data_IF_125846330989
#
_entry.id   IF_125846330989
#
_cell.length_a   1.000
_cell.length_b   1.000
_cell.length_c   1.000
_cell.angle_alpha   90.00
_cell.angle_beta   90.00
_cell.angle_gamma   90.00
#
_symmetry.space_group_name_H-M   'P 1'
#
loop_
_entity.id
_entity.type
_entity.pdbx_description
1 polymer ?
#
# COMPACT_ATOMS: atom_id res chain seq x y z
N UNK A 1 -0.95 -0.66 -2.94
CA UNK A 1 -0.80 -1.69 -3.32
C UNK A 1 1.29 -1.84 -3.80
N UNK A 2 2.30 -2.31 -2.94
CA UNK A 2 3.15 -2.45 -3.14
C UNK A 2 3.67 -3.71 -3.84
N UNK A 3 4.67 -4.34 -4.84
CA UNK A 3 4.90 -5.19 -4.75
C UNK A 3 7.00 -5.13 -5.17
N UNK A 4 7.54 -6.33 -4.59
CA UNK A 4 9.06 -6.00 -4.87
C UNK A 4 8.97 -7.19 -5.67
N UNK A 5 10.13 -6.71 -6.69
CA UNK A 5 10.57 -7.44 -7.86
C UNK A 5 9.51 -7.91 -9.01
N UNK A 6 8.59 -7.80 -9.09
CA UNK A 6 7.85 -8.83 -9.84
C UNK A 6 6.76 -7.60 -11.04
N UNK A 7 6.07 -8.31 -11.47
CA UNK A 7 5.27 -7.33 -12.38
C UNK A 7 3.79 -7.81 -11.87
N UNK A 8 3.38 -6.36 -11.01
CA UNK A 8 2.49 -5.75 -9.70
C UNK A 8 0.88 -6.43 -10.92
N UNK A 9 1.00 -5.78 -12.05
CA UNK A 9 -0.05 -5.74 -13.30
C UNK A 9 -0.56 -7.22 -13.17
N UNK A 10 0.30 -8.16 -13.74
CA UNK A 10 0.26 -9.38 -13.79
C UNK A 10 -0.24 -10.39 -12.80
N UNK A 11 0.26 -10.02 -11.40
CA UNK A 11 0.04 -10.64 -9.90
C UNK A 11 -0.86 -10.22 -9.47
N UNK A 12 -1.47 -9.24 -9.86
CA UNK A 12 -2.61 -9.01 -8.67
C UNK A 12 -4.15 -9.53 -9.92
N UNK A 13 -3.82 -9.25 -11.48
CA UNK A 13 -4.69 -9.33 -12.54
C UNK A 13 -6.04 -8.20 -12.76
N UNK A 14 -6.53 -8.92 -13.89
CA UNK A 14 -7.42 -8.17 -14.72
C UNK A 14 -8.30 -7.18 -13.26
N UNK A 15 -9.12 -7.76 -12.96
CA UNK A 15 -10.34 -7.47 -11.96
C UNK A 15 -9.86 -6.83 -10.94
N UNK A 16 -8.82 -7.57 -10.16
CA UNK A 16 -8.44 -7.05 -8.77
C UNK A 16 -7.31 -5.87 -9.29
N UNK A 17 -6.81 -5.26 -9.65
CA UNK A 17 -6.13 -4.15 -10.35
C UNK A 17 -7.16 -3.08 -10.69
N UNK A 18 -7.97 -3.57 -11.45
CA UNK A 18 -9.04 -2.42 -11.75
C UNK A 18 -9.75 -1.40 -10.50
N UNK A 19 -10.33 -2.80 -9.63
CA UNK A 19 -11.26 -2.33 -8.23
C UNK A 19 -10.12 -1.84 -7.49
N UNK A 20 -8.92 -2.13 -7.17
CA UNK A 20 -7.90 -1.18 -6.70
C UNK A 20 -7.52 0.00 -7.03
N UNK A 21 -7.92 0.28 -8.02
CA UNK A 21 -7.33 1.83 -9.17
C UNK A 21 -9.13 2.44 -8.59
N UNK A 22 -10.27 1.89 -8.79
CA UNK A 22 -10.81 2.28 -8.62
C UNK A 22 -11.72 2.73 -7.08
N UNK A 23 -10.98 2.55 -6.19
CA UNK A 23 -10.28 2.69 -4.86
C UNK A 23 -9.42 3.48 -4.36
N UNK A 24 -8.81 4.38 -5.75
CA UNK A 24 -7.78 4.97 -5.25
C UNK A 24 -6.34 5.03 -4.70
N UNK A 25 -6.28 3.28 -4.85
CA UNK A 25 -5.21 2.79 -4.68
C UNK A 25 -3.92 2.93 -5.40
N UNK A 26 -2.68 3.41 -4.81
CA UNK A 26 -1.53 4.11 -5.80
C UNK A 26 -0.90 2.17 -6.08
N UNK A 27 -0.08 1.96 -7.27
CA UNK A 27 0.52 0.34 -7.19
C UNK A 27 2.07 0.92 -7.69
N UNK A 28 2.71 0.26 -7.26
CA UNK A 28 4.14 0.55 -6.62
C UNK A 28 4.89 -0.59 -6.75
N UNK A 29 6.21 -0.75 -7.45
CA UNK A 29 6.96 -1.68 -8.18
C UNK A 29 8.18 -1.50 -7.16
N UNK A 30 8.97 -1.77 -6.35
CA UNK A 30 9.99 -1.44 -5.44
C UNK A 30 11.10 -2.56 -6.09
N UNK A 31 11.91 -1.94 -6.96
CA UNK A 31 12.83 -2.98 -7.12
C UNK A 31 14.15 -2.53 -6.77
N UNK A 32 14.86 -3.46 -6.86
CA UNK A 32 16.64 -3.51 -6.07
C UNK A 32 17.39 -2.44 -6.93
N UNK A 33 18.31 -1.87 -7.27
CA UNK A 33 18.98 -1.05 -7.63
C UNK A 33 19.45 -1.88 -9.02
N UNK A 34 19.88 -2.91 -9.07
CA UNK A 34 20.50 -3.68 -10.13
C UNK A 34 19.37 -4.21 -11.23
N UNK A 35 17.99 -4.08 -11.03
CA UNK A 35 17.56 -3.59 -11.59
C UNK A 35 16.03 -2.68 -12.09
N UNK A 36 16.39 -1.75 -11.34
CA UNK A 36 16.00 -0.34 -11.54
C UNK A 36 14.95 0.32 -13.17
N UNK A 37 16.41 -0.31 -13.89
CA UNK A 37 16.64 0.23 -15.36
C UNK A 37 15.56 -0.74 -16.19
N UNK A 38 15.26 -1.97 -15.58
CA UNK A 38 15.11 -3.26 -16.66
C UNK A 38 13.15 -2.64 -17.21
N UNK A 39 13.29 -2.72 -18.03
CA UNK A 39 12.00 -1.87 -19.00
C UNK A 39 10.72 -2.83 -18.68
N UNK A 40 11.02 -4.21 -18.55
CA UNK A 40 10.25 -5.50 -19.54
C UNK A 40 8.61 -5.35 -18.56
N UNK A 41 8.15 -4.66 -17.76
CA UNK A 41 6.97 -4.91 -17.08
C UNK A 41 6.76 -3.37 -16.82
N UNK A 42 6.98 -2.53 -17.42
CA UNK A 42 6.32 -1.02 -17.22
C UNK A 42 4.63 -0.71 -17.42
N UNK A 43 4.28 -0.32 -16.75
CA UNK A 43 3.06 0.07 -16.77
C UNK A 43 2.70 1.50 -16.44
N UNK A 44 1.87 2.48 -17.31
CA UNK A 44 1.56 4.01 -16.63
C UNK A 44 0.92 4.03 -15.64
N UNK A 45 0.19 3.14 -14.60
CA UNK A 45 -0.71 2.95 -13.85
C UNK A 45 0.13 2.73 -12.42
N UNK A 46 1.42 1.96 -13.05
CA UNK A 46 2.11 1.50 -11.89
C UNK A 46 3.21 2.56 -11.73
N UNK A 47 3.90 2.71 -10.66
CA UNK A 47 5.22 3.49 -10.17
C UNK A 47 6.41 2.47 -9.46
N UNK A 48 7.51 2.83 -10.66
CA UNK A 48 8.59 1.50 -10.14
C UNK A 48 9.34 3.07 -9.38
N UNK A 49 10.08 2.35 -8.21
CA UNK A 49 10.40 2.93 -7.02
C UNK A 49 12.28 1.96 -6.99
N UNK A 50 13.02 2.82 -6.83
CA UNK A 50 14.49 1.76 -6.53
C UNK A 50 14.80 2.02 -4.85
N UNK A 51 14.93 0.69 -4.69
CA UNK A 51 15.34 0.59 -3.11
C UNK A 51 16.72 0.96 -3.13
N UNK A 52 17.62 1.78 -2.67
CA UNK A 52 18.58 2.49 -3.13
C UNK A 52 19.70 2.26 -1.80
N UNK A 53 19.30 1.92 -1.07
CA UNK A 53 19.80 1.95 0.52
C UNK A 53 19.93 -0.26 0.77
N UNK A 54 19.29 -0.74 -0.43
CA UNK A 54 18.93 -2.07 0.00
C UNK A 54 18.41 -2.45 1.42
N UNK A 55 17.44 -1.41 1.88
CA UNK A 55 16.64 -2.01 3.04
C UNK A 55 15.27 -2.33 2.64
N UNK A 56 14.59 -2.38 1.57
CA UNK A 56 13.41 -3.08 1.31
C UNK A 56 14.16 -4.93 1.02
N UNK A 57 15.10 -4.94 0.13
CA UNK A 57 15.76 -5.99 -0.17
C UNK A 57 16.15 -6.56 1.17
N UNK A 58 16.60 -5.97 2.08
CA UNK A 58 16.39 -6.53 3.42
C UNK A 58 15.61 -6.91 4.38
N UNK A 59 14.63 -6.38 4.42
CA UNK A 59 13.61 -6.86 4.63
C UNK A 59 12.53 -7.72 3.89
N UNK A 60 12.73 -7.81 2.49
CA UNK A 60 11.96 -8.81 1.97
C UNK A 60 12.99 -10.18 1.73
N UNK A 61 13.91 -10.26 2.32
CA UNK A 61 15.00 -11.56 2.21
C UNK A 61 14.56 -12.05 3.25
N UNK A 62 14.06 -11.60 4.04
CA UNK A 62 13.54 -12.44 5.23
C UNK A 62 12.08 -12.66 5.78
N UNK A 63 11.47 -12.25 4.47
CA UNK A 63 9.78 -12.55 5.14
C UNK A 63 9.65 -12.84 3.62
N UNK A 64 8.70 -14.05 3.43
CA UNK A 64 8.47 -14.94 2.49
C UNK A 64 7.51 -14.20 1.16
N UNK A 65 6.68 -12.70 1.92
CA UNK A 65 6.02 -11.82 1.04
C UNK A 65 6.73 -11.22 -0.19
N UNK A 66 5.76 -10.57 -1.26
CA UNK A 66 6.40 -9.80 -2.20
C UNK A 66 5.22 -9.03 -2.81
N UNK A 67 3.77 -9.20 -1.73
CA UNK A 67 2.94 -8.00 -2.29
C UNK A 67 2.83 -7.52 -1.02
N UNK A 68 2.34 -6.08 -0.82
CA UNK A 68 1.90 -5.43 0.56
C UNK A 68 1.08 -5.23 0.03
N UNK A 69 0.04 -4.56 0.98
CA UNK A 69 -1.60 -4.08 0.78
C UNK A 69 -1.42 -2.77 2.07
N UNK A 70 -1.13 -1.61 2.02
CA UNK A 70 -0.44 -0.29 2.82
C UNK A 70 -2.08 -0.19 2.90
N UNK A 71 -2.14 0.79 4.16
CA UNK A 71 -2.81 1.59 4.43
C UNK A 71 -2.66 2.72 4.14
N UNK A 72 -3.46 3.87 3.98
CA UNK A 72 -3.06 5.21 4.17
C UNK A 72 -2.43 6.03 5.27
N UNK A 73 -2.80 4.72 6.81
CA UNK A 73 -1.84 5.47 8.01
C UNK A 73 -0.57 4.79 7.64
N UNK A 74 -0.04 3.65 7.06
CA UNK A 74 1.31 3.29 6.93
C UNK A 74 1.50 2.25 7.42
N UNK A 75 0.11 1.49 7.94
CA UNK A 75 0.11 -0.12 8.31
C UNK A 75 0.25 -0.81 7.04
N UNK A 76 0.74 -1.94 7.34
CA UNK A 76 0.39 -3.29 6.20
C UNK A 76 -1.05 -3.73 7.09
N UNK A 77 -2.10 -3.47 6.21
CA UNK A 77 -3.39 -4.41 5.96
C UNK A 77 -3.35 -6.11 5.74
N UNK A 78 -2.29 -6.27 4.76
CA UNK A 78 -2.37 -7.70 4.27
C UNK A 78 -0.58 -7.87 3.64
N UNK A 79 0.06 -9.15 4.08
CA UNK A 79 1.33 -9.35 2.96
C UNK A 79 0.93 -10.71 2.33
N UNK A 80 1.40 -10.87 1.09
CA UNK A 80 1.38 -12.17 0.79
C UNK A 80 2.54 -12.67 -0.19
N UNK A 81 2.75 -13.61 -0.83
CA UNK A 81 3.42 -14.34 -1.79
C UNK A 81 2.69 -13.48 -3.44
N UNK A 82 3.32 -13.37 -3.94
CA UNK A 82 2.95 -12.54 -5.86
C UNK A 82 1.22 -13.98 -5.91
N UNK A 83 1.75 -15.02 -6.13
CA UNK A 83 0.78 -16.15 -6.34
C UNK A 83 -0.60 -15.27 -5.88
N UNK A 84 -0.88 -15.03 -4.58
CA UNK A 84 -2.06 -15.29 -3.82
C UNK A 84 -2.52 -13.89 -3.83
N UNK A 85 -1.78 -12.91 -4.43
CA UNK A 85 -2.23 -11.04 -4.65
C UNK A 85 -3.98 -11.41 -4.61
N UNK A 86 -3.94 -11.75 -5.54
CA UNK A 86 -6.07 -11.71 -6.38
C UNK A 86 -6.62 -12.09 -5.16
N UNK A 87 -6.72 -13.39 -4.39
CA UNK A 87 -7.04 -13.99 -3.23
C UNK A 87 -7.68 -13.14 -2.34
N UNK A 88 -5.90 -12.58 -1.64
CA UNK A 88 -5.82 -11.73 -0.79
C UNK A 88 -6.56 -10.26 -1.55
N UNK A 89 -6.14 -9.49 -2.21
CA UNK A 89 -7.41 -8.46 -2.51
C UNK A 89 -8.92 -8.86 -2.35
N UNK A 90 -9.42 -9.79 -2.82
CA UNK A 90 -10.82 -10.43 -2.53
C UNK A 90 -11.18 -10.24 -0.84
N UNK A 91 -10.33 -10.87 -0.19
CA UNK A 91 -10.59 -11.15 1.24
C UNK A 91 -10.11 -9.75 1.56
N UNK A 92 -9.34 -8.77 1.36
CA UNK A 92 -9.50 -7.43 1.75
C UNK A 92 -10.79 -6.52 1.44
N UNK A 93 -11.15 -6.42 0.11
CA UNK A 93 -12.59 -6.07 -0.43
C UNK A 93 -13.76 -6.57 0.24
N UNK A 94 -13.85 -7.84 0.81
CA UNK A 94 -14.65 -8.09 2.10
C UNK A 94 -15.04 -7.58 2.88
N UNK A 95 -13.65 -7.70 3.64
CA UNK A 95 -13.49 -6.74 5.23
C UNK A 95 -13.68 -5.70 5.59
N UNK A 96 -12.91 -4.90 4.49
CA UNK A 96 -12.84 -3.30 4.37
C UNK A 96 -14.14 -2.74 3.76
N UNK A 97 -14.94 -3.11 4.01
CA UNK A 97 -16.55 -2.75 3.10
C UNK A 97 -16.08 -1.43 2.03
N UNK A 98 -14.93 -1.65 1.45
CA UNK A 98 -14.45 -0.46 0.17
C UNK A 98 -15.12 -0.44 -1.09
N UNK A 99 -16.50 -1.03 -1.23
CA UNK A 99 -17.78 -0.76 -1.81
C UNK A 99 -18.60 -0.87 -0.89
N UNK A 100 -19.55 0.21 -0.71
CA UNK A 100 -20.59 0.41 -0.80
C UNK A 100 -21.78 -0.20 -1.60
N UNK A 101 -21.75 -1.54 -1.91
CA UNK A 101 -22.92 -1.82 -2.34
C UNK A 101 -24.36 -0.88 -2.85
N UNK A 102 -24.19 0.19 -3.50
CA UNK A 102 -25.51 1.74 -3.04
C UNK A 102 -26.73 0.71 -2.71
N UNK A 103 -27.19 0.19 -1.62
CA UNK A 103 -28.34 0.14 -1.10
C UNK A 103 -28.87 1.04 -0.42
N UNK A 104 -29.89 2.28 -1.38
CA UNK A 104 -30.55 3.17 -0.45
C UNK A 104 -31.41 2.69 0.19
N UNK A 105 -31.28 2.17 1.28
CA UNK A 105 -32.65 1.69 2.08
C UNK A 105 -31.97 2.74 3.47
N UNK A 106 -32.64 4.08 3.75
CA UNK A 106 -33.23 4.13 4.81
C UNK A 106 -32.38 4.68 6.75
N UNK A 107 -32.30 6.53 6.59
CA UNK A 107 -32.22 7.28 7.55
C UNK A 107 -31.76 6.73 8.36
N UNK A 108 -30.33 6.76 8.94
CA UNK A 108 -29.78 6.85 10.42
C UNK A 108 -29.10 8.12 10.66
N UNK A 109 -29.23 9.04 11.67
CA UNK A 109 -28.53 10.26 11.83
C UNK A 109 -27.37 9.79 13.05
N UNK A 110 -25.91 10.71 12.51
CA UNK A 110 -25.42 10.57 13.84
C UNK A 110 -24.03 9.64 13.99
N UNK A 111 -23.14 9.61 12.53
CA UNK A 111 -21.85 9.20 12.74
C UNK A 111 -21.33 9.96 13.64
N UNK A 112 -21.27 9.45 14.83
CA UNK A 112 -20.83 10.06 16.47
C UNK A 112 -18.74 10.20 16.20
N UNK A 113 -18.10 11.26 15.85
CA UNK A 113 -16.83 10.98 15.45
C UNK A 113 -16.31 11.06 17.29
N UNK A 114 -15.15 9.83 16.79
CA UNK A 114 -15.02 9.84 18.55
C UNK A 114 -13.68 11.23 18.79
N UNK A 115 -13.50 12.19 19.30
CA UNK A 115 -12.66 12.94 19.69
C UNK A 115 -11.70 12.44 19.70
N UNK A 116 -9.90 12.12 19.34
CA UNK A 116 -9.08 11.02 20.27
C UNK A 116 -8.39 12.47 20.24
N UNK A 117 -7.83 12.86 21.88
CA UNK A 117 -7.15 13.68 22.26
C UNK A 117 -5.78 13.21 21.57
N UNK A 118 -5.43 14.26 20.56
CA UNK A 118 -3.91 14.31 20.17
C UNK A 118 -3.16 15.19 21.49
N UNK A 119 -1.88 14.20 21.52
CA UNK A 119 -0.61 14.94 22.85
C UNK A 119 -0.52 15.82 21.98
N UNK A 120 -0.04 17.45 22.70
CA UNK A 120 0.24 18.50 23.09
C UNK A 120 1.90 18.22 22.30
N UNK A 121 1.56 19.25 20.93
CA UNK A 121 3.61 19.16 19.98
C UNK A 121 4.37 19.41 21.39
N UNK A 122 5.41 19.31 21.07
CA UNK A 122 6.31 19.13 22.03
C UNK A 122 7.11 20.11 20.97
N UNK A 123 7.75 21.68 21.89
CA UNK A 123 8.59 22.50 20.73
C UNK A 123 10.07 21.73 20.67
N UNK A 124 10.33 21.70 19.02
CA UNK A 124 11.45 21.02 18.80
C UNK A 124 12.81 22.37 19.16
N UNK A 125 13.34 22.04 20.45
CA UNK A 125 14.33 22.73 20.90
C UNK A 125 15.42 23.03 19.58
N UNK A 126 15.75 24.50 19.71
CA UNK A 126 17.22 25.17 18.66
C UNK A 126 18.13 24.76 19.76
N UNK A 127 19.33 23.87 18.82
CA UNK A 127 20.22 23.78 19.51
C UNK A 127 21.61 24.95 18.78
N UNK A 128 21.47 26.18 19.40
CA UNK A 128 22.73 27.17 19.48
C UNK A 128 23.56 26.82 19.93
N UNK A 129 25.09 26.98 19.57
CA UNK A 129 26.07 26.56 19.90
C UNK A 129 27.39 26.61 18.88
N UNK A 130 27.69 27.94 18.56
CA UNK A 130 29.28 27.67 18.26
C UNK A 130 30.07 28.81 19.41
N UNK A 131 31.33 29.03 19.46
CA UNK A 131 32.40 29.42 18.21
C UNK A 131 33.48 28.09 18.57
#
# INVERSE_FOLDING_TARGET
>A
VLCWSNNLRAVLGGAAFDRWKALGARFIEARPMTQLHWPGHDDPDVEVIGDRTGALKGWFDVHPDSVLFLRPDRCIAAACIAQRAPEVSEALFAKLHLTQGGGTDGREPDRAVLHVAQPAAEPSGSVTGTP
#
